data_IF_684839150628
#
_entry.id   IF_684839150628
#
_cell.length_a   1.000
_cell.length_b   1.000
_cell.length_c   1.000
_cell.angle_alpha   90.00
_cell.angle_beta   90.00
_cell.angle_gamma   90.00
#
_symmetry.space_group_name_H-M   'P 1'
#
loop_
_entity.id
_entity.type
_entity.pdbx_description
1 polymer ?
#
# COMPACT_ATOMS: atom_id res chain seq x y z
N UNK A 1 4.21 -19.36 -37.04
CA UNK A 1 4.36 -18.09 -36.92
C UNK A 1 4.73 -17.57 -35.50
N UNK A 2 6.39 -17.86 -35.60
CA UNK A 2 7.08 -17.95 -34.49
C UNK A 2 6.85 -16.45 -33.93
N UNK A 3 6.89 -16.22 -32.23
CA UNK A 3 7.12 -14.71 -32.00
C UNK A 3 8.23 -14.39 -31.23
N UNK A 4 9.20 -13.87 -31.91
CA UNK A 4 10.67 -13.56 -31.42
C UNK A 4 10.85 -12.96 -30.10
N UNK A 5 10.75 -14.08 -28.53
CA UNK A 5 10.97 -12.99 -27.63
C UNK A 5 12.76 -13.19 -27.73
N UNK A 6 12.68 -11.45 -27.23
CA UNK A 6 14.22 -11.04 -27.14
C UNK A 6 14.42 -10.82 -25.66
N UNK A 7 15.85 -11.05 -25.54
CA UNK A 7 16.31 -11.45 -24.29
C UNK A 7 16.33 -10.45 -23.65
N UNK A 8 15.78 -10.34 -22.07
CA UNK A 8 15.48 -10.04 -20.90
C UNK A 8 16.78 -10.70 -19.58
N UNK A 9 17.37 -9.80 -18.89
CA UNK A 9 18.59 -10.11 -18.31
C UNK A 9 18.04 -10.74 -17.16
N UNK A 10 19.30 -11.82 -16.51
CA UNK A 10 18.94 -11.69 -15.56
C UNK A 10 19.45 -11.21 -14.52
N UNK A 11 18.35 -11.44 -13.21
CA UNK A 11 18.64 -11.12 -12.27
C UNK A 11 19.41 -11.71 -11.22
N UNK A 12 19.80 -11.60 -10.28
CA UNK A 12 20.51 -11.76 -9.18
C UNK A 12 19.74 -11.23 -7.69
N UNK A 13 19.30 -12.21 -6.70
CA UNK A 13 19.27 -11.46 -5.81
C UNK A 13 20.27 -10.93 -4.64
N UNK A 14 19.96 -9.37 -4.01
CA UNK A 14 21.12 -9.09 -2.26
C UNK A 14 20.46 -10.15 -1.37
N UNK A 15 21.65 -10.62 -0.88
CA UNK A 15 21.65 -11.93 -0.25
C UNK A 15 20.46 -12.05 1.09
N UNK A 16 20.02 -12.59 1.62
CA UNK A 16 19.89 -12.65 3.25
C UNK A 16 18.34 -12.48 3.68
N UNK A 17 17.08 -12.85 3.64
CA UNK A 17 16.71 -12.58 4.70
C UNK A 17 15.16 -13.44 4.72
N UNK A 18 14.86 -14.03 6.11
CA UNK A 18 13.59 -15.10 6.22
C UNK A 18 12.79 -13.88 6.59
N UNK A 19 11.70 -14.37 6.38
CA UNK A 19 10.20 -13.26 7.02
C UNK A 19 9.91 -14.13 8.06
N UNK A 20 9.52 -13.16 8.97
CA UNK A 20 9.34 -14.01 10.26
C UNK A 20 7.62 -14.42 10.10
N UNK A 21 7.26 -15.21 10.94
CA UNK A 21 6.14 -15.79 11.26
C UNK A 21 5.17 -15.26 12.48
N UNK A 22 4.61 -14.16 12.83
CA UNK A 22 3.98 -13.94 14.02
C UNK A 22 3.03 -14.76 14.45
N UNK A 23 2.82 -15.81 15.55
CA UNK A 23 2.17 -16.34 16.08
C UNK A 23 0.44 -15.63 16.56
N UNK A 24 -0.61 -16.43 15.68
CA UNK A 24 -2.04 -15.60 15.95
C UNK A 24 -2.43 -17.18 16.84
N UNK A 25 -3.14 -16.20 18.37
CA UNK A 25 -3.96 -17.61 18.96
C UNK A 25 -4.70 -18.29 18.65
N UNK A 26 -4.47 -19.51 19.10
CA UNK A 26 -5.04 -20.68 19.23
C UNK A 26 -7.14 -20.25 18.91
N UNK A 27 -7.31 -19.28 19.20
CA UNK A 27 -8.77 -19.09 19.68
C UNK A 27 -9.23 -18.89 18.17
N UNK A 28 -8.42 -17.79 17.18
CA UNK A 28 -8.68 -17.09 16.05
C UNK A 28 -8.96 -18.54 14.90
N UNK A 29 -8.24 -19.51 15.09
CA UNK A 29 -8.24 -20.65 14.37
C UNK A 29 -9.16 -21.87 13.72
N UNK A 30 -10.49 -21.65 15.51
CA UNK A 30 -11.10 -22.51 15.07
C UNK A 30 -12.05 -21.76 14.77
N UNK A 31 -12.53 -19.98 14.92
CA UNK A 31 -13.52 -19.81 14.43
C UNK A 31 -13.65 -19.11 12.94
N UNK A 32 -13.12 -19.64 12.33
CA UNK A 32 -12.61 -19.33 10.82
C UNK A 32 -12.97 -21.16 9.98
N UNK A 33 -12.64 -21.97 10.55
CA UNK A 33 -13.13 -23.71 10.29
C UNK A 33 -14.23 -23.39 10.24
N UNK A 34 -15.50 -23.00 10.69
CA UNK A 34 -16.44 -23.53 10.97
C UNK A 34 -17.35 -22.80 9.53
N UNK A 35 -16.52 -22.00 8.59
CA UNK A 35 -17.27 -20.91 7.75
C UNK A 35 -17.07 -21.03 6.53
N UNK A 36 -16.05 -21.78 5.92
CA UNK A 36 -15.73 -21.68 4.50
C UNK A 36 -16.35 -22.35 3.50
N UNK A 37 -17.13 -21.24 3.30
CA UNK A 37 -18.13 -20.85 2.11
C UNK A 37 -17.39 -19.76 1.87
N UNK A 38 -16.17 -20.28 0.43
CA UNK A 38 -15.57 -19.38 -0.28
C UNK A 38 -16.42 -17.72 -0.71
N UNK A 39 -16.17 -16.70 -0.28
CA UNK A 39 -16.70 -15.51 -0.34
C UNK A 39 -16.97 -15.33 -2.26
N UNK A 40 -15.67 -16.12 -2.89
CA UNK A 40 -15.65 -15.97 -4.23
C UNK A 40 -14.64 -16.73 -4.83
N UNK A 41 -15.20 -17.80 -5.19
CA UNK A 41 -14.71 -19.17 -5.88
C UNK A 41 -14.18 -18.76 -6.88
N UNK A 42 -12.60 -19.30 -6.98
CA UNK A 42 -11.83 -18.84 -8.70
C UNK A 42 -12.87 -19.78 -9.55
N UNK A 43 -13.07 -18.49 -10.70
CA UNK A 43 -13.83 -19.24 -12.11
C UNK A 43 -12.94 -20.04 -13.14
N UNK A 44 -13.06 -21.16 -12.96
CA UNK A 44 -12.84 -22.15 -14.09
C UNK A 44 -11.36 -21.52 -15.10
N UNK A 45 -12.07 -20.58 -15.89
CA UNK A 45 -11.28 -20.02 -16.92
C UNK A 45 -10.16 -19.14 -16.18
N UNK A 46 -10.17 -18.34 -15.30
CA UNK A 46 -9.25 -17.69 -14.61
C UNK A 46 -8.26 -18.98 -13.77
N UNK A 47 -8.92 -19.91 -12.87
CA UNK A 47 -8.03 -21.08 -12.91
C UNK A 47 -6.84 -21.63 -13.80
N UNK A 48 -7.36 -21.74 -15.01
CA UNK A 48 -6.90 -22.74 -16.43
C UNK A 48 -5.91 -21.32 -16.57
N UNK A 49 -6.13 -20.14 -16.79
CA UNK A 49 -5.35 -18.67 -16.87
C UNK A 49 -4.39 -18.81 -15.98
N UNK A 50 -3.72 -18.74 -14.80
CA UNK A 50 -3.28 -19.07 -13.45
C UNK A 50 -2.68 -19.96 -13.82
N UNK A 51 -3.08 -21.61 -13.73
CA UNK A 51 -2.10 -22.81 -13.84
C UNK A 51 -1.52 -22.55 -15.12
N UNK A 52 -1.57 -22.09 -16.32
CA UNK A 52 -1.18 -22.53 -17.74
C UNK A 52 0.25 -21.36 -17.79
N UNK A 53 -0.18 -20.12 -16.77
CA UNK A 53 0.93 -18.90 -16.51
C UNK A 53 1.99 -19.63 -15.15
N UNK A 54 1.55 -20.56 -14.08
CA UNK A 54 2.41 -20.45 -13.36
C UNK A 54 2.97 -21.72 -13.68
N UNK A 55 2.43 -23.17 -14.28
CA UNK A 55 3.78 -24.15 -14.74
C UNK A 55 4.82 -23.12 -15.95
N UNK A 56 4.36 -22.59 -16.72
CA UNK A 56 5.19 -21.97 -17.68
C UNK A 56 6.33 -21.23 -17.22
N UNK A 57 6.10 -20.70 -16.22
CA UNK A 57 6.79 -19.58 -15.62
C UNK A 57 7.21 -19.61 -13.92
N UNK A 58 7.14 -21.18 -13.97
CA UNK A 58 7.62 -21.25 -12.58
C UNK A 58 8.97 -21.73 -11.99
N UNK A 59 9.92 -21.83 -13.08
CA UNK A 59 11.25 -21.91 -12.78
C UNK A 59 12.06 -20.42 -12.84
N UNK A 60 11.01 -19.36 -12.69
CA UNK A 60 11.44 -18.08 -13.15
C UNK A 60 11.06 -17.06 -12.17
N UNK A 61 9.83 -17.79 -11.23
CA UNK A 61 9.55 -17.10 -10.44
C UNK A 61 10.09 -17.68 -8.25
N UNK A 62 10.36 -16.42 -7.83
CA UNK A 62 10.88 -16.03 -6.39
C UNK A 62 9.59 -17.17 -5.59
N UNK A 63 10.28 -18.01 -4.64
CA UNK A 63 9.64 -18.72 -3.68
C UNK A 63 8.64 -18.01 -3.04
N UNK A 64 8.35 -16.90 -3.01
CA UNK A 64 7.22 -16.07 -2.59
C UNK A 64 6.20 -16.03 -3.57
N UNK A 65 6.40 -15.54 -4.45
CA UNK A 65 5.73 -15.73 -5.43
C UNK A 65 5.15 -17.08 -5.96
N UNK A 66 6.21 -18.02 -5.57
CA UNK A 66 5.66 -19.56 -5.83
C UNK A 66 4.55 -20.03 -5.43
N UNK A 67 4.58 -19.48 -3.51
CA UNK A 67 3.92 -19.64 -2.56
C UNK A 67 2.20 -19.28 -2.65
N UNK A 68 2.52 -17.77 -2.90
CA UNK A 68 1.44 -17.48 -3.30
C UNK A 68 0.62 -17.91 -4.04
N UNK A 69 0.89 -18.29 -5.72
CA UNK A 69 0.36 -18.71 -6.42
C UNK A 69 -0.28 -20.43 -6.46
N UNK A 70 0.34 -21.64 -5.61
CA UNK A 70 0.09 -22.14 -4.71
C UNK A 70 -1.03 -22.19 -4.15
N UNK A 71 -0.93 -21.29 -2.72
CA UNK A 71 -2.16 -21.24 -2.12
C UNK A 71 -3.56 -20.55 -2.54
N UNK A 72 -3.27 -19.88 -4.17
CA UNK A 72 -4.24 -19.15 -4.67
C UNK A 72 -5.21 -20.44 -5.17
N UNK A 73 -4.40 -21.19 -6.39
CA UNK A 73 -4.66 -22.00 -6.97
C UNK A 73 -5.24 -23.21 -5.98
N UNK A 74 -4.77 -23.60 -5.05
CA UNK A 74 -5.12 -24.85 -4.09
C UNK A 74 -6.78 -24.27 -2.99
N UNK A 75 -6.96 -23.38 -3.40
CA UNK A 75 -8.16 -22.52 -2.32
C UNK A 75 -7.57 -22.09 -1.14
N UNK A 76 -6.26 -21.93 -0.72
CA UNK A 76 -5.88 -21.81 0.65
C UNK A 76 -5.80 -20.36 1.11
N UNK A 77 -6.45 -19.66 0.51
CA UNK A 77 -6.39 -18.30 0.65
C UNK A 77 -6.69 -17.59 2.14
N UNK A 78 -7.73 -18.50 2.84
CA UNK A 78 -7.75 -18.00 4.14
C UNK A 78 -7.09 -17.49 5.11
N UNK A 79 -5.86 -18.22 4.93
CA UNK A 79 -4.48 -18.07 5.49
C UNK A 79 -4.03 -17.17 5.17
N UNK A 80 -3.67 -15.90 4.25
CA UNK A 80 -3.40 -15.22 3.54
C UNK A 80 -3.49 -13.74 4.21
N UNK A 81 -3.71 -13.60 5.25
CA UNK A 81 -4.08 -12.31 5.89
C UNK A 81 -3.09 -11.06 5.41
N UNK A 82 -1.93 -10.94 5.24
CA UNK A 82 -0.80 -10.22 4.57
C UNK A 82 0.01 -10.74 3.42
N UNK A 83 0.31 -9.89 2.71
CA UNK A 83 1.10 -10.09 1.43
C UNK A 83 1.84 -8.84 1.47
N UNK A 84 3.45 -9.08 1.49
CA UNK A 84 4.14 -8.31 1.62
C UNK A 84 5.46 -8.23 0.76
N UNK A 85 5.44 -7.52 -0.35
CA UNK A 85 6.60 -7.50 -2.08
C UNK A 85 7.19 -6.19 -1.49
N UNK A 86 7.10 -5.76 -0.67
CA UNK A 86 8.31 -4.82 -0.38
C UNK A 86 9.70 -4.72 -1.01
N UNK A 87 10.37 -4.37 -1.78
CA UNK A 87 11.60 -4.55 -2.12
C UNK A 87 11.69 -5.34 -3.24
N UNK A 88 10.80 -6.25 -3.81
CA UNK A 88 10.67 -7.11 -4.48
C UNK A 88 10.66 -6.52 -6.40
N UNK A 89 11.17 -6.54 -6.83
CA UNK A 89 10.83 -6.05 -8.17
C UNK A 89 10.22 -6.90 -9.06
N UNK A 90 9.40 -6.57 -9.62
CA UNK A 90 8.03 -7.18 -10.15
C UNK A 90 8.10 -6.59 -11.32
N UNK A 91 8.49 -7.43 -12.33
CA UNK A 91 7.83 -7.39 -13.91
C UNK A 91 6.08 -6.81 -14.16
N UNK A 92 6.12 -6.07 -14.58
CA UNK A 92 4.67 -5.95 -15.62
C UNK A 92 4.00 -7.27 -15.42
N UNK A 93 3.96 -8.06 -16.04
CA UNK A 93 3.53 -9.43 -16.26
C UNK A 93 3.33 -10.09 -14.56
N UNK A 94 4.17 -10.10 -13.87
CA UNK A 94 3.69 -10.56 -12.64
C UNK A 94 3.09 -9.51 -11.65
N UNK A 95 3.15 -8.11 -11.83
CA UNK A 95 1.99 -7.53 -11.24
C UNK A 95 0.80 -8.05 -11.71
N UNK A 96 0.18 -7.73 -13.26
CA UNK A 96 -1.33 -8.41 -13.80
C UNK A 96 -1.49 -9.46 -13.03
N UNK A 97 -0.57 -11.01 -12.76
CA UNK A 97 -1.14 -11.54 -12.52
C UNK A 97 -1.28 -11.94 -10.63
N UNK A 98 -0.33 -10.88 -9.72
CA UNK A 98 -0.80 -10.51 -8.43
C UNK A 98 -2.11 -9.94 -8.53
N UNK A 99 -2.51 -8.97 -9.47
CA UNK A 99 -4.14 -8.38 -9.47
C UNK A 99 -4.93 -9.28 -9.63
N UNK A 100 -5.01 -10.84 -10.46
CA UNK A 100 -5.41 -11.51 -10.63
C UNK A 100 -5.70 -12.47 -9.20
N UNK A 101 -4.69 -13.15 -8.42
CA UNK A 101 -4.53 -13.64 -7.24
C UNK A 101 -5.49 -13.20 -6.12
N UNK A 102 -5.09 -11.62 -6.02
CA UNK A 102 -5.49 -10.41 -4.90
C UNK A 102 -7.25 -10.64 -5.03
N UNK A 103 -8.16 -10.67 -5.94
CA UNK A 103 -9.00 -10.87 -6.17
C UNK A 103 -9.61 -12.06 -5.58
N UNK A 104 -8.78 -12.87 -5.11
CA UNK A 104 -9.30 -14.47 -4.57
C UNK A 104 -8.81 -14.06 -2.89
N UNK A 105 -7.96 -13.51 -2.40
CA UNK A 105 -7.35 -13.17 -1.25
C UNK A 105 -8.29 -12.50 -0.51
N UNK A 106 -9.59 -12.70 -0.40
CA UNK A 106 -10.75 -12.27 0.21
C UNK A 106 -10.26 -11.85 1.84
N UNK A 107 -9.79 -12.63 2.59
CA UNK A 107 -9.17 -12.23 3.85
C UNK A 107 -7.86 -11.48 4.34
N UNK A 108 -7.53 -10.78 3.41
CA UNK A 108 -6.37 -10.33 3.08
C UNK A 108 -6.33 -8.50 3.65
N UNK A 109 -5.70 -7.93 4.97
CA UNK A 109 -5.48 -7.21 5.56
C UNK A 109 -4.70 -6.67 5.83
N UNK A 110 -3.38 -6.97 4.72
CA UNK A 110 -2.42 -5.99 5.08
C UNK A 110 -1.50 -6.32 3.35
N UNK A 111 -1.50 -5.10 2.64
CA UNK A 111 -0.64 -5.28 1.40
C UNK A 111 0.37 -3.98 0.82
N UNK A 112 1.41 -4.67 1.23
CA UNK A 112 2.43 -3.89 1.13
C UNK A 112 3.71 -4.14 -0.22
N UNK A 113 3.42 -3.10 -1.29
CA UNK A 113 4.13 -3.00 -2.25
C UNK A 113 5.19 -1.94 -2.72
N UNK A 114 5.86 -1.76 -1.59
CA UNK A 114 6.37 -0.74 -1.34
C UNK A 114 8.11 -1.04 -2.52
N UNK A 115 8.42 -0.31 -3.57
CA UNK A 115 9.33 -0.54 -4.39
C UNK A 115 9.47 -1.50 -5.06
N UNK A 116 8.04 -2.09 -5.57
CA UNK A 116 8.54 -3.10 -6.30
C UNK A 116 8.52 -2.52 -7.91
N UNK A 117 8.70 -1.40 -8.40
CA UNK A 117 8.83 -0.98 -9.53
C UNK A 117 7.04 -1.25 -10.28
N UNK A 118 6.29 -1.05 -9.33
CA UNK A 118 4.81 -1.25 -10.26
C UNK A 118 4.92 0.53 -11.15
N UNK A 119 4.28 0.34 -12.22
CA UNK A 119 4.40 1.58 -13.37
C UNK A 119 2.78 1.38 -13.40
N UNK A 120 1.68 1.85 -14.16
CA UNK A 120 0.81 2.76 -14.27
C UNK A 120 0.03 1.53 -15.18
N UNK A 121 0.14 1.19 -15.83
CA UNK A 121 -0.85 -0.45 -16.30
C UNK A 121 -0.60 -1.48 -14.63
N UNK A 122 0.44 -1.37 -14.05
CA UNK A 122 0.11 -2.09 -12.64
C UNK A 122 -0.53 -2.00 -11.84
N UNK A 123 -0.77 -0.10 -11.61
CA UNK A 123 -1.61 0.22 -10.54
C UNK A 123 -3.31 -0.38 -11.29
N UNK A 124 -3.56 -0.75 -12.28
CA UNK A 124 -4.87 -1.14 -12.82
C UNK A 124 -5.25 -1.90 -12.93
N UNK A 125 -4.14 -3.27 -12.53
CA UNK A 125 -4.60 -4.90 -12.55
C UNK A 125 -4.45 -4.85 -10.57
N UNK A 126 -3.63 -4.32 -10.21
CA UNK A 126 -4.41 -4.66 -8.78
C UNK A 126 -5.71 -3.57 -8.55
N UNK A 127 -5.49 -2.34 -8.40
CA UNK A 127 -7.02 -1.72 -8.56
C UNK A 127 -8.31 -2.78 -8.80
N UNK A 128 -8.31 -3.36 -9.80
CA UNK A 128 -9.42 -4.11 -10.30
C UNK A 128 -9.69 -5.24 -9.16
N UNK A 129 -8.67 -5.41 -8.35
CA UNK A 129 -9.25 -6.70 -6.72
C UNK A 129 -9.89 -5.99 -5.77
N UNK A 130 -9.81 -4.59 -5.80
CA UNK A 130 -10.27 -3.62 -4.65
C UNK A 130 -11.38 -4.44 -4.21
N UNK A 131 -12.72 -4.48 -5.05
CA UNK A 131 -14.01 -4.79 -4.87
C UNK A 131 -14.22 -6.24 -4.19
N UNK A 132 -13.24 -7.02 -4.26
CA UNK A 132 -12.92 -8.40 -4.06
C UNK A 132 -12.00 -8.83 -2.47
N UNK A 133 -11.42 -7.73 -1.95
CA UNK A 133 -10.92 -7.31 -1.17
C UNK A 133 -11.29 -6.45 -0.13
N UNK A 134 -12.13 -6.66 0.53
CA UNK A 134 -12.75 -5.59 1.62
C UNK A 134 -12.51 -5.34 2.98
N UNK A 135 -11.98 -6.67 3.34
CA UNK A 135 -11.00 -6.88 4.44
C UNK A 135 -9.46 -5.72 4.86
N UNK A 136 -9.13 -5.78 3.17
CA UNK A 136 -8.07 -4.79 3.25
C UNK A 136 -7.90 -2.97 4.46
N UNK A 137 -7.28 -3.84 5.24
CA UNK A 137 -6.81 -2.20 6.62
C UNK A 137 -5.75 -1.59 6.23
N UNK A 138 -4.18 -2.45 5.55
CA UNK A 138 -3.66 -0.96 5.11
C UNK A 138 -2.87 -1.90 3.77
N UNK A 139 -2.52 -0.70 2.75
CA UNK A 139 -1.97 -0.33 1.91
C UNK A 139 -1.02 0.08 1.41
N UNK A 140 0.17 -0.31 1.19
CA UNK A 140 0.96 0.60 0.81
C UNK A 140 1.28 0.60 -0.81
N UNK A 141 1.97 1.51 -1.36
CA UNK A 141 2.12 1.49 -3.13
C UNK A 141 3.43 2.74 -2.90
N UNK A 142 4.25 2.54 -2.05
CA UNK A 142 5.24 3.93 -1.33
C UNK A 142 6.47 3.42 -2.66
N UNK A 143 7.28 4.33 -2.97
CA UNK A 143 8.25 4.56 -4.59
C UNK A 143 8.16 3.33 -5.30
N UNK A 144 7.39 3.78 -5.95
CA UNK A 144 6.91 2.76 -7.39
C UNK A 144 7.04 3.73 -9.08
N UNK A 145 6.97 3.50 -9.80
CA UNK A 145 7.40 4.20 -10.67
C UNK A 145 5.96 4.49 -11.46
N UNK A 146 5.14 4.51 -11.13
CA UNK A 146 3.93 4.89 -11.91
C UNK A 146 3.69 6.19 -11.45
N UNK A 147 3.06 7.19 -12.87
CA UNK A 147 2.98 8.48 -12.84
C UNK A 147 1.24 9.17 -12.41
N UNK A 148 0.70 9.91 -12.88
CA UNK A 148 -0.50 10.56 -12.58
C UNK A 148 -1.32 9.54 -13.10
N UNK A 149 -1.19 9.18 -14.40
CA UNK A 149 -2.06 8.08 -15.05
C UNK A 149 -2.32 6.75 -13.78
N UNK A 150 -1.20 6.14 -14.21
CA UNK A 150 -1.76 5.36 -13.00
C UNK A 150 -2.08 5.45 -11.84
N UNK A 151 -1.97 6.79 -11.09
CA UNK A 151 -2.75 6.85 -9.99
C UNK A 151 -3.91 7.38 -9.77
N UNK A 152 -4.73 7.68 -11.31
CA UNK A 152 -5.88 7.91 -11.05
C UNK A 152 -6.74 6.58 -11.13
N UNK A 153 -6.29 5.61 -11.20
CA UNK A 153 -7.09 4.07 -11.21
C UNK A 153 -7.08 3.81 -9.60
N UNK A 154 -5.91 4.19 -9.00
CA UNK A 154 -5.75 3.54 -7.54
C UNK A 154 -6.78 4.45 -6.99
N UNK A 155 -6.39 5.82 -7.19
CA UNK A 155 -7.96 6.87 -6.56
C UNK A 155 -9.09 6.44 -6.72
N UNK A 156 -9.13 6.29 -7.94
CA UNK A 156 -10.70 5.87 -8.01
C UNK A 156 -11.69 4.62 -7.63
N UNK A 157 -9.95 3.77 -7.74
CA UNK A 157 -10.87 2.40 -7.08
C UNK A 157 -10.61 2.18 -5.39
N UNK A 158 -9.83 3.19 -5.06
CA UNK A 158 -9.95 3.17 -3.35
C UNK A 158 -11.07 3.05 -2.40
N UNK A 159 -12.49 3.87 -2.75
CA UNK A 159 -13.74 3.56 -2.75
C UNK A 159 -14.26 2.36 -1.99
N UNK A 160 -13.41 1.09 -2.75
CA UNK A 160 -14.07 -0.38 -2.65
C UNK A 160 -12.91 -0.94 -1.10
N UNK A 161 -12.51 -0.29 -0.83
CA UNK A 161 -11.70 -0.51 0.14
C UNK A 161 -12.22 -0.20 1.87
N UNK A 162 -13.26 -0.81 2.35
CA UNK A 162 -14.77 0.03 2.83
C UNK A 162 -13.54 0.09 4.17
N UNK A 163 -13.17 -0.96 4.72
CA UNK A 163 -12.24 -1.26 6.09
C UNK A 163 -10.91 -0.47 6.03
N UNK A 164 -10.69 0.29 5.27
CA UNK A 164 -8.83 0.69 5.01
C UNK A 164 -8.68 1.98 6.30
N UNK A 165 -7.76 1.39 6.77
CA UNK A 165 -7.87 2.46 8.11
C UNK A 165 -5.96 3.11 7.82
N UNK A 166 -5.41 2.25 7.01
CA UNK A 166 -3.77 3.01 6.99
C UNK A 166 -3.49 2.96 5.34
N UNK A 167 -3.22 3.75 4.55
CA UNK A 167 -2.76 4.18 3.37
C UNK A 167 -1.71 5.22 3.10
N UNK A 168 -0.17 4.00 2.75
CA UNK A 168 1.24 4.73 1.83
C UNK A 168 1.07 5.00 0.61
N UNK A 169 1.22 6.12 0.15
CA UNK A 169 1.32 6.61 -1.55
C UNK A 169 2.53 7.06 -1.14
N UNK A 170 3.68 7.49 -0.44
CA UNK A 170 4.31 8.60 -0.51
C UNK A 170 5.92 8.06 -1.61
N UNK A 171 6.66 8.88 -1.53
CA UNK A 171 7.91 8.59 -2.77
C UNK A 171 7.30 8.08 -4.35
N UNK A 172 6.11 8.84 -4.42
CA UNK A 172 5.28 8.86 -5.99
C UNK A 172 5.32 9.58 -6.68
N UNK A 173 6.14 9.94 -7.84
CA UNK A 173 6.01 11.62 -8.76
C UNK A 173 4.22 11.27 -9.40
N UNK A 174 3.28 11.33 -8.79
CA UNK A 174 1.93 11.49 -8.63
C UNK A 174 1.02 13.26 -9.44
N UNK A 175 2.13 14.39 -9.21
CA UNK A 175 1.54 15.07 -9.49
C UNK A 175 0.44 16.54 -8.52
N UNK A 176 0.45 16.91 -8.49
CA UNK A 176 -0.37 17.88 -7.80
C UNK A 176 -2.13 17.59 -7.97
N UNK A 177 -2.40 17.34 -8.87
CA UNK A 177 -3.61 16.95 -9.97
C UNK A 177 -3.85 15.51 -9.18
N UNK A 178 -3.16 14.58 -9.36
CA UNK A 178 -3.23 13.16 -8.51
C UNK A 178 -3.69 13.55 -7.05
N UNK A 179 -2.84 14.25 -6.51
CA UNK A 179 -2.86 14.23 -4.84
C UNK A 179 -4.58 14.52 -4.52
N UNK A 180 -4.40 16.05 -4.92
CA UNK A 180 -5.74 16.34 -4.64
C UNK A 180 -6.92 16.04 -5.28
N UNK A 181 -7.08 15.04 -6.10
CA UNK A 181 -8.07 14.14 -6.90
C UNK A 181 -8.02 12.61 -5.82
N UNK A 182 -7.09 12.52 -5.24
CA UNK A 182 -6.76 11.26 -4.38
C UNK A 182 -7.52 11.85 -3.10
N UNK A 183 -7.02 12.47 -2.42
CA UNK A 183 -7.83 13.66 -1.36
C UNK A 183 -9.08 13.60 -1.12
N UNK A 184 -9.75 13.46 -2.55
CA UNK A 184 -11.44 13.79 -2.77
C UNK A 184 -12.00 12.24 -2.57
N UNK A 185 -11.47 11.28 -2.90
CA UNK A 185 -11.34 9.56 -3.50
C UNK A 185 -11.19 9.21 -1.89
N UNK A 186 -10.08 9.44 -1.48
CA UNK A 186 -10.27 8.75 -0.01
C UNK A 186 -11.11 8.70 1.19
N UNK A 187 -12.14 10.19 1.15
CA UNK A 187 -13.02 10.70 1.88
C UNK A 187 -14.09 9.60 1.90
N UNK A 188 -14.08 8.68 0.77
CA UNK A 188 -15.20 7.83 0.79
C UNK A 188 -14.78 5.97 1.48
N UNK A 189 -13.27 6.29 1.94
CA UNK A 189 -13.01 5.49 2.77
C UNK A 189 -13.46 5.59 4.26
N UNK A 190 -14.43 5.36 4.99
CA UNK A 190 -15.30 6.04 6.37
C UNK A 190 -14.11 5.56 7.17
N UNK A 191 -13.29 4.52 7.38
CA UNK A 191 -12.58 3.58 8.56
C UNK A 191 -11.18 4.25 8.06
N UNK A 192 -10.36 5.45 7.62
CA UNK A 192 -9.30 5.65 7.02
C UNK A 192 -8.56 6.58 8.52
N UNK A 193 -7.53 6.12 9.05
CA UNK A 193 -6.96 6.79 10.37
C UNK A 193 -5.70 7.46 10.34
N UNK A 194 -5.05 7.41 8.97
CA UNK A 194 -3.50 7.51 8.49
C UNK A 194 -3.52 7.55 7.19
N UNK A 195 -2.98 9.03 6.90
CA UNK A 195 -2.73 8.88 5.24
C UNK A 195 -1.35 9.17 5.33
N UNK A 196 -0.33 8.37 4.62
CA UNK A 196 1.07 8.88 4.15
C UNK A 196 1.55 9.34 2.76
N UNK A 197 1.51 10.38 2.92
CA UNK A 197 1.86 11.18 1.49
C UNK A 197 3.53 12.10 1.89
N UNK A 198 4.47 11.28 1.76
CA UNK A 198 6.06 11.83 2.24
C UNK A 198 6.54 11.91 1.04
N UNK A 199 7.53 13.11 1.01
CA UNK A 199 7.95 13.21 -0.54
C UNK A 199 7.72 13.31 -1.92
N UNK A 200 6.53 14.14 -1.58
CA UNK A 200 5.45 13.83 -3.04
C UNK A 200 5.46 15.09 -3.73
N UNK A 201 6.36 16.19 -3.16
CA UNK A 201 6.56 17.77 -4.02
C UNK A 201 5.03 18.80 -3.63
N UNK A 202 4.15 18.42 -2.69
CA UNK A 202 2.88 18.52 -2.37
C UNK A 202 3.95 19.82 -1.26
N UNK A 203 3.27 21.69 -2.05
CA UNK A 203 3.80 22.69 -1.70
C UNK A 203 2.56 23.13 -1.25
N UNK A 204 2.58 24.73 -0.53
CA UNK A 204 1.39 25.02 0.31
C UNK A 204 -0.09 25.30 -0.41
N UNK A 205 -0.04 25.60 -1.96
CA UNK A 205 -1.41 25.45 -2.76
C UNK A 205 -1.44 24.10 -2.77
N UNK A 206 -1.65 22.98 -3.25
CA UNK A 206 -1.57 21.45 -3.31
C UNK A 206 -1.83 21.34 -1.87
N UNK A 207 -1.49 21.82 -0.83
CA UNK A 207 -1.72 21.56 0.82
C UNK A 207 -3.10 21.98 0.97
N UNK A 208 -3.29 23.39 0.84
CA UNK A 208 -4.61 23.87 0.70
C UNK A 208 -5.74 23.30 0.28
N UNK A 209 -5.41 22.72 -1.05
CA UNK A 209 -6.78 21.70 -1.72
C UNK A 209 -6.75 20.48 -1.04
N UNK A 210 -5.65 19.84 -0.45
CA UNK A 210 -6.00 18.67 0.08
C UNK A 210 -6.64 18.72 1.20
N UNK A 211 -6.74 19.76 2.23
CA UNK A 211 -7.77 19.93 3.66
C UNK A 211 -9.11 20.20 3.05
N UNK A 212 -9.25 20.71 2.06
CA UNK A 212 -10.71 21.29 1.18
C UNK A 212 -11.08 19.73 0.59
N UNK A 213 -10.38 19.22 -0.04
CA UNK A 213 -11.03 18.03 -0.54
C UNK A 213 -11.34 16.75 0.53
N UNK A 214 -10.51 16.79 1.12
CA UNK A 214 -10.24 15.30 2.46
C UNK A 214 -11.83 15.50 3.39
N UNK A 215 -12.32 13.97 2.97
CA UNK A 215 -13.49 14.30 3.89
C UNK A 215 -13.42 13.10 4.59
N UNK A 216 -12.21 12.45 5.54
CA UNK A 216 -12.52 11.23 5.86
C UNK A 216 -12.78 11.66 7.79
N UNK A 217 -13.48 10.82 7.85
CA UNK A 217 -14.19 11.41 9.35
C UNK A 217 -14.15 10.76 10.22
N UNK A 218 -13.00 10.04 10.26
CA UNK A 218 -11.87 9.24 10.91
C UNK A 218 -10.11 9.24 11.20
N UNK A 219 -10.13 9.87 10.38
CA UNK A 219 -8.90 10.55 9.86
C UNK A 219 -7.97 11.55 11.61
N UNK A 220 -6.85 10.90 11.59
CA UNK A 220 -6.24 11.25 13.09
C UNK A 220 -5.18 12.09 12.20
N UNK A 221 -4.38 11.35 11.37
CA UNK A 221 -3.35 11.58 11.20
C UNK A 221 -2.62 11.66 9.81
N UNK A 222 -2.43 12.43 9.05
CA UNK A 222 -1.59 13.14 7.81
C UNK A 222 -0.20 13.26 8.04
N UNK A 223 0.46 12.57 7.41
CA UNK A 223 2.25 12.48 7.04
C UNK A 223 2.25 13.05 5.88
N UNK A 224 3.59 14.55 6.23
CA UNK A 224 3.46 15.14 4.70
C UNK A 224 5.02 15.29 4.92
N UNK A 225 6.06 14.73 5.71
CA UNK A 225 7.53 14.59 5.79
C UNK A 225 7.87 14.64 4.45
N UNK A 226 9.24 15.70 3.87
CA UNK A 226 9.91 15.81 3.23
C UNK A 226 9.00 16.66 2.05
N UNK A 227 7.94 17.10 2.48
CA UNK A 227 7.05 18.39 1.21
C UNK A 227 7.26 19.69 1.19
N UNK A 228 7.16 20.30 2.67
CA UNK A 228 7.26 21.31 2.79
C UNK A 228 8.21 21.67 3.79
N UNK A 229 8.95 22.89 3.88
CA UNK A 229 9.77 23.68 4.79
C UNK A 229 8.69 25.32 5.44
N UNK A 230 8.01 25.02 6.10
CA UNK A 230 7.53 26.44 6.65
C UNK A 230 8.39 26.81 7.84
N UNK A 231 8.50 28.09 7.36
CA UNK A 231 9.56 28.43 8.29
C UNK A 231 10.87 28.11 9.43
N UNK A 232 11.24 27.28 7.75
CA UNK A 232 12.56 26.60 8.39
C UNK A 232 12.43 25.42 9.36
N UNK A 233 11.19 24.99 9.14
CA UNK A 233 10.84 23.73 10.06
C UNK A 233 9.74 22.74 8.75
N UNK A 234 10.24 21.76 8.78
CA UNK A 234 9.33 20.78 8.48
C UNK A 234 8.08 20.28 8.63
N UNK A 235 7.09 20.39 7.77
CA UNK A 235 5.45 20.60 7.99
C UNK A 235 5.11 18.84 8.12
N UNK A 236 6.24 17.79 9.01
CA UNK A 236 6.20 16.70 9.44
C UNK A 236 4.31 16.08 9.42
N UNK A 237 3.81 16.65 10.10
CA UNK A 237 1.99 16.18 10.32
C UNK A 237 1.32 16.94 10.25
N UNK A 238 0.28 16.89 9.64
CA UNK A 238 -1.02 17.54 9.79
C UNK A 238 -1.66 16.39 11.38
N UNK A 239 -2.33 16.84 11.92
CA UNK A 239 -3.24 16.09 13.08
C UNK A 239 -4.57 16.76 12.90
N UNK A 240 -5.21 16.00 13.66
CA UNK A 240 -6.37 16.77 13.78
C UNK A 240 -7.36 17.43 15.14
N UNK A 241 -7.78 18.31 14.75
CA UNK A 241 -7.89 19.08 16.40
C UNK A 241 -8.66 18.54 17.18
N UNK A 242 -8.41 18.12 18.63
CA UNK A 242 -9.56 17.55 19.20
C UNK A 242 -11.03 18.63 19.69
N UNK A 243 -10.63 19.61 19.23
CA UNK A 243 -11.64 21.19 19.28
C UNK A 243 -13.00 20.90 18.95
N UNK A 244 -13.24 19.51 18.46
CA UNK A 244 -15.09 19.50 17.64
C UNK A 244 -14.81 20.12 16.23
N UNK A 245 -13.76 21.46 16.06
CA UNK A 245 -13.80 22.20 14.85
C UNK A 245 -13.22 20.95 13.51
N UNK A 246 -12.93 19.65 13.36
CA UNK A 246 -12.69 19.40 12.43
C UNK A 246 -11.72 19.52 11.57
N UNK A 247 -11.28 20.60 11.99
CA UNK A 247 -9.56 21.54 10.73
C UNK A 247 -8.74 20.67 11.40
N UNK A 248 -7.01 20.49 10.19
CA UNK A 248 -6.19 20.11 10.12
C UNK A 248 -5.29 20.96 10.82
N UNK A 249 -4.13 20.94 11.99
CA UNK A 249 -3.24 22.10 11.76
C UNK A 249 -1.69 21.24 11.94
N UNK A 250 -0.63 21.87 11.20
CA UNK A 250 0.51 21.71 11.28
C UNK A 250 1.35 21.39 12.74
N UNK A 251 1.60 20.36 12.62
CA UNK A 251 2.92 20.53 14.06
C UNK A 251 4.04 20.01 13.14
N UNK A 252 4.76 20.76 13.71
CA UNK A 252 6.22 20.90 13.58
C UNK A 252 7.03 20.12 14.48
N UNK A 253 8.21 19.30 14.01
CA UNK A 253 8.88 18.57 15.61
C UNK A 253 9.12 19.22 16.31
N UNK A 254 9.17 19.05 17.62
CA UNK A 254 9.54 19.40 18.78
C UNK A 254 11.36 19.25 19.04
N UNK A 255 11.68 20.11 18.31
CA UNK A 255 13.46 19.90 18.17
C UNK A 255 13.94 19.39 19.19
N UNK A 256 14.27 18.06 18.95
CA UNK A 256 14.97 17.89 20.70
C UNK A 256 16.05 18.29 20.63
N UNK A 257 16.85 19.63 20.91
CA UNK A 257 17.76 20.02 21.26
C UNK A 257 17.84 20.25 22.37
N UNK A 258 18.63 18.92 23.33
CA UNK A 258 18.89 19.31 24.47
C UNK A 258 19.83 20.52 24.65
N UNK A 259 19.31 21.15 24.95
CA UNK A 259 20.42 22.40 25.64
C UNK A 259 20.95 21.47 26.65
N UNK A 260 22.40 21.27 26.42
CA UNK A 260 23.13 20.46 27.80
C UNK A 260 23.14 21.72 28.76
N UNK A 261 21.64 22.40 29.59
CA UNK A 261 22.27 23.20 30.56
C UNK A 261 23.18 21.98 31.71
N UNK A 262 24.27 21.95 31.30
CA UNK A 262 25.14 20.94 32.62
C UNK A 262 26.01 22.64 33.32
N UNK A 263 24.79 23.84 33.98
CA UNK A 263 26.09 24.58 34.30
C UNK A 263 27.16 24.43 35.00
N UNK A 264 27.82 25.37 34.43
CA UNK A 264 28.72 26.02 35.31
C UNK A 264 28.28 25.96 37.14
N UNK A 265 28.93 25.43 37.91
CA UNK A 265 28.99 25.56 39.23
C UNK A 265 30.07 24.51 40.11
N UNK A 266 31.21 24.77 39.89
CA UNK A 266 32.11 24.90 41.18
C UNK A 266 33.70 25.23 40.96
N UNK A 267 33.97 26.80 40.97
CA UNK A 267 35.47 27.30 40.96
C UNK A 267 34.75 28.15 42.31
N UNK A 268 34.85 27.88 43.86
CA UNK A 268 35.01 28.11 44.75
C UNK A 268 35.04 27.27 46.09
#
# INVERSE_FOLDING_TARGET
>A
MGVCWTQDRELKPKENQKVGKLEISEEFRHTLLLTSKQLNPMEDNTRQLLSTYFEYHKPELDANITQLYIDALSCNTESLLQLNFSHYELSLRQVKFLGIVLAYCSEIQVLDLTSTGIENQGLKYITKAFPKIPTLVQISIRKNVFGFEGFQYFSKGIKYLQNLKSVDVSENQIGCEGIVCFAKNIGKCPEVKEIIMEEMGIDENVLEKVKQEIKCQKLEKIRLKGNLEVEGKEAEVLERNKDNSGKYFAEAEKSCLKTDESQELSEA
#
